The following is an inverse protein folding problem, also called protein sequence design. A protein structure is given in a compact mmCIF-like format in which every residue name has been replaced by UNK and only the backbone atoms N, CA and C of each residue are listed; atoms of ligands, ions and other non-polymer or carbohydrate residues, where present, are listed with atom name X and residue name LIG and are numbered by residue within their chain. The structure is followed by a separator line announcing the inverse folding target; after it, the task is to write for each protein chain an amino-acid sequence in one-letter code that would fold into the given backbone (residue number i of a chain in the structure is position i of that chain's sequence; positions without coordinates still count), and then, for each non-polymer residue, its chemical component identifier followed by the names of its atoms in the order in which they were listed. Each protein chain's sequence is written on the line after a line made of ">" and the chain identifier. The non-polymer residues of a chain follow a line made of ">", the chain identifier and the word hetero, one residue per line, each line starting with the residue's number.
data_IF_195042136226
#
_entry.id   IF_195042136226
#
_cell.length_a   1.000
_cell.length_b   1.000
_cell.length_c   1.000
_cell.angle_alpha   90.00
_cell.angle_beta   90.00
_cell.angle_gamma   90.00
#
_symmetry.space_group_name_H-M   'P 1'
#
loop_
_entity.id
_entity.type
_entity.pdbx_description
1 polymer ?
#
# COMPACT_ATOMS: atom_id res chain seq x y z
N UNK A 1 43.75 -23.65 -30.97
CA UNK A 1 43.97 -24.35 -31.80
C UNK A 1 43.28 -25.58 -30.74
N UNK A 2 42.14 -26.40 -30.52
CA UNK A 2 41.44 -27.39 -29.46
C UNK A 2 42.76 -28.92 -29.78
N UNK A 3 42.89 -29.25 -28.74
CA UNK A 3 44.17 -30.87 -29.16
C UNK A 3 43.33 -32.02 -28.77
N UNK A 4 43.65 -32.39 -30.65
CA UNK A 4 42.35 -33.28 -31.41
C UNK A 4 42.06 -34.63 -30.04
N UNK A 5 43.68 -34.59 -29.73
CA UNK A 5 43.93 -36.32 -28.58
C UNK A 5 43.09 -36.22 -27.33
N UNK A 6 43.28 -34.80 -26.75
CA UNK A 6 42.44 -34.65 -25.21
C UNK A 6 40.86 -34.72 -25.57
N UNK A 7 40.62 -34.08 -26.71
CA UNK A 7 38.80 -34.52 -26.20
C UNK A 7 38.83 -35.61 -26.69
N UNK A 8 39.49 -36.79 -27.71
CA UNK A 8 39.19 -37.72 -27.65
C UNK A 8 39.36 -38.79 -26.79
N UNK A 9 40.27 -38.69 -25.75
CA UNK A 9 40.50 -39.27 -24.36
C UNK A 9 39.47 -38.88 -23.43
N UNK A 10 39.06 -38.04 -23.23
CA UNK A 10 37.84 -37.72 -22.55
C UNK A 10 36.33 -38.14 -22.94
N UNK A 11 36.21 -38.27 -24.38
CA UNK A 11 34.86 -39.01 -24.97
C UNK A 11 34.76 -40.60 -25.15
N UNK A 12 36.44 -40.95 -24.85
CA UNK A 12 36.68 -42.51 -25.05
C UNK A 12 35.72 -43.39 -23.75
N UNK A 13 36.01 -42.67 -22.36
CA UNK A 13 35.09 -42.97 -21.14
C UNK A 13 33.99 -43.71 -21.34
N UNK A 14 32.91 -42.17 -21.92
CA UNK A 14 31.86 -42.11 -22.28
C UNK A 14 30.98 -42.81 -23.31
N UNK A 15 32.02 -43.63 -23.92
CA UNK A 15 31.47 -43.94 -25.50
C UNK A 15 30.68 -45.43 -25.11
N UNK A 16 29.51 -45.29 -25.88
CA UNK A 16 28.35 -46.73 -25.74
C UNK A 16 28.91 -47.33 -27.23
N UNK A 17 28.83 -48.69 -27.41
CA UNK A 17 29.24 -49.18 -28.72
C UNK A 17 30.09 -49.02 -29.51
N UNK A 18 31.61 -48.63 -28.64
CA UNK A 18 32.75 -48.69 -29.51
C UNK A 18 33.02 -47.20 -30.33
N UNK A 19 31.86 -46.32 -30.71
CA UNK A 19 31.91 -44.95 -31.77
C UNK A 19 30.44 -44.37 -31.39
N UNK A 20 29.54 -44.27 -29.68
CA UNK A 20 28.52 -43.60 -30.39
C UNK A 20 28.50 -42.94 -28.56
N UNK A 21 27.82 -41.51 -28.60
CA UNK A 21 28.22 -40.80 -27.79
C UNK A 21 26.69 -40.22 -27.49
N UNK A 22 26.23 -40.01 -26.65
CA UNK A 22 24.85 -39.58 -26.06
C UNK A 22 24.66 -38.77 -26.12
N UNK A 23 23.34 -38.04 -26.30
CA UNK A 23 23.87 -36.23 -26.21
C UNK A 23 23.66 -35.76 -25.13
N UNK A 24 22.83 -36.42 -24.01
CA UNK A 24 22.82 -36.17 -22.66
C UNK A 24 24.47 -35.88 -22.05
N UNK A 25 25.34 -37.04 -22.26
CA UNK A 25 26.91 -37.32 -21.99
C UNK A 25 27.47 -36.33 -22.54
N UNK A 26 27.31 -35.94 -23.73
CA UNK A 26 27.97 -34.74 -24.51
C UNK A 26 27.88 -33.59 -24.02
N UNK A 27 26.30 -33.42 -23.59
CA UNK A 27 26.06 -31.97 -22.84
C UNK A 27 26.94 -31.43 -21.70
N UNK A 28 27.05 -33.05 -20.73
CA UNK A 28 27.55 -32.82 -19.65
C UNK A 28 29.05 -32.76 -19.74
N UNK A 29 29.87 -33.08 -20.50
CA UNK A 29 31.12 -33.47 -20.51
C UNK A 29 31.36 -31.65 -21.27
N UNK A 30 30.69 -31.09 -21.83
CA UNK A 30 30.85 -30.18 -22.65
C UNK A 30 30.22 -28.92 -22.29
N UNK A 31 29.77 -28.73 -21.03
CA UNK A 31 28.60 -27.94 -20.20
C UNK A 31 29.12 -26.24 -20.44
N UNK A 32 30.42 -26.39 -20.37
CA UNK A 32 31.30 -24.82 -20.00
C UNK A 32 31.53 -24.26 -21.32
N UNK A 33 31.19 -24.90 -23.02
CA UNK A 33 32.19 -24.34 -23.87
C UNK A 33 31.08 -23.56 -24.58
N UNK A 34 32.04 -23.04 -25.40
CA UNK A 34 31.13 -21.89 -25.88
C UNK A 34 30.23 -22.26 -26.93
N UNK A 35 29.35 -21.83 -28.04
CA UNK A 35 28.88 -21.97 -29.11
C UNK A 35 30.01 -22.36 -30.84
N UNK A 36 30.72 -21.39 -30.61
CA UNK A 36 31.79 -21.80 -31.68
C UNK A 36 32.61 -23.07 -31.27
N UNK A 37 33.25 -22.96 -30.09
CA UNK A 37 33.92 -24.66 -29.31
C UNK A 37 33.10 -25.70 -29.43
N UNK A 38 32.14 -25.61 -29.21
CA UNK A 38 30.86 -27.27 -29.24
C UNK A 38 31.12 -27.33 -31.46
N UNK A 39 30.84 -26.61 -31.59
CA UNK A 39 30.68 -26.25 -33.66
C UNK A 39 31.96 -27.10 -33.84
N UNK A 40 33.33 -26.94 -33.13
CA UNK A 40 34.84 -27.19 -33.48
C UNK A 40 34.72 -29.09 -32.59
N UNK A 41 34.04 -29.26 -31.92
CA UNK A 41 34.21 -30.19 -30.89
C UNK A 41 33.26 -31.41 -31.68
N UNK A 42 32.23 -31.06 -32.75
CA UNK A 42 31.73 -31.90 -33.41
C UNK A 42 32.50 -31.84 -34.65
N UNK A 43 32.95 -30.98 -35.37
CA UNK A 43 33.77 -31.47 -36.34
C UNK A 43 34.83 -32.49 -35.88
N UNK A 44 35.69 -32.52 -34.84
CA UNK A 44 36.37 -33.57 -35.04
C UNK A 44 35.62 -34.82 -34.31
N UNK A 45 34.55 -34.61 -33.41
CA UNK A 45 34.35 -36.19 -33.48
C UNK A 45 33.57 -36.71 -34.21
N UNK A 46 33.14 -35.86 -35.62
CA UNK A 46 32.73 -36.64 -37.07
C UNK A 46 33.61 -36.78 -37.67
N UNK A 47 34.90 -36.15 -37.61
CA UNK A 47 36.41 -36.70 -38.03
C UNK A 47 36.64 -38.21 -37.81
N UNK A 48 36.54 -38.36 -36.50
CA UNK A 48 37.18 -39.74 -35.77
C UNK A 48 35.85 -40.61 -35.51
N UNK A 49 34.65 -40.58 -36.47
CA UNK A 49 33.27 -41.04 -36.75
C UNK A 49 33.13 -41.87 -35.69
N UNK A 50 33.10 -40.76 -34.61
CA UNK A 50 32.05 -41.06 -33.20
C UNK A 50 30.42 -40.42 -33.56
N UNK A 51 29.42 -40.89 -33.48
CA UNK A 51 28.27 -40.71 -33.71
C UNK A 51 27.39 -40.62 -32.62
N UNK A 52 26.97 -38.90 -32.40
CA UNK A 52 25.83 -38.99 -31.31
C UNK A 52 24.77 -38.99 -31.17
N UNK A 53 24.17 -40.28 -30.47
CA UNK A 53 23.15 -40.93 -30.87
C UNK A 53 21.98 -40.47 -29.79
N UNK A 54 20.85 -40.08 -29.97
CA UNK A 54 18.94 -39.57 -28.95
C UNK A 54 18.93 -41.57 -28.42
N UNK A 55 18.69 -41.41 -27.45
CA UNK A 55 18.02 -42.73 -27.14
C UNK A 55 16.33 -42.52 -26.79
N UNK A 56 15.34 -43.02 -27.72
CA UNK A 56 14.52 -43.04 -27.75
C UNK A 56 13.20 -44.53 -27.17
N UNK A 57 13.51 -44.21 -25.91
CA UNK A 57 12.83 -45.43 -25.24
C UNK A 57 10.90 -45.56 -26.03
N UNK A 58 10.72 -46.24 -26.59
CA UNK A 58 9.57 -46.71 -26.89
C UNK A 58 8.92 -47.98 -25.91
N UNK A 59 7.57 -47.57 -24.97
CA UNK A 59 6.88 -48.40 -24.93
C UNK A 59 5.87 -48.17 -23.40
N UNK A 60 5.35 -47.60 -23.92
CA UNK A 60 3.68 -47.00 -23.32
C UNK A 60 2.99 -45.60 -24.30
N UNK A 61 1.95 -46.22 -24.64
CA UNK A 61 1.03 -45.38 -25.54
C UNK A 61 1.15 -44.22 -25.44
N UNK A 62 1.27 -43.17 -25.44
CA UNK A 62 2.14 -41.94 -25.37
C UNK A 62 2.01 -41.24 -26.55
N UNK A 63 0.63 -40.41 -26.97
CA UNK A 63 0.36 -39.49 -28.26
C UNK A 63 1.46 -38.75 -28.22
N UNK A 64 2.41 -39.31 -29.52
CA UNK A 64 3.86 -38.06 -30.30
C UNK A 64 2.71 -36.64 -30.11
N UNK A 65 3.70 -36.03 -29.67
CA UNK A 65 3.76 -34.44 -30.11
C UNK A 65 5.34 -34.10 -30.78
N UNK A 66 5.23 -33.91 -32.00
CA UNK A 66 6.43 -33.50 -32.46
C UNK A 66 7.18 -31.96 -31.73
N UNK A 67 7.95 -31.84 -30.89
CA UNK A 67 8.51 -31.01 -31.03
C UNK A 67 9.81 -30.52 -31.47
N UNK A 68 9.34 -29.73 -32.67
CA UNK A 68 9.75 -28.39 -33.16
C UNK A 68 8.71 -27.24 -34.38
N UNK A 69 8.58 -26.50 -33.78
CA UNK A 69 7.32 -25.77 -34.29
C UNK A 69 5.92 -26.09 -33.36
N UNK A 70 5.29 -25.69 -32.09
CA UNK A 70 4.19 -25.94 -31.56
C UNK A 70 4.51 -24.47 -30.73
N UNK A 71 4.83 -23.20 -30.90
CA UNK A 71 4.80 -22.35 -29.44
C UNK A 71 2.64 -21.70 -29.17
N UNK A 72 2.21 -22.88 -30.09
CA UNK A 72 0.52 -22.89 -29.50
C UNK A 72 0.33 -24.37 -28.98
N UNK A 73 0.93 -24.08 -27.94
CA UNK A 73 -0.06 -25.47 -27.21
C UNK A 73 -1.59 -25.66 -27.47
N UNK A 74 -1.61 -26.63 -27.98
CA UNK A 74 -3.34 -26.60 -28.52
C UNK A 74 -4.38 -26.03 -27.59
N UNK A 75 -4.42 -24.46 -27.07
CA UNK A 75 -5.33 -23.70 -26.03
C UNK A 75 -6.93 -24.30 -26.12
N UNK A 76 -7.47 -24.88 -27.40
CA UNK A 76 -8.38 -25.75 -27.62
C UNK A 76 -8.89 -26.73 -27.09
N UNK A 77 -7.79 -27.52 -26.64
CA UNK A 77 -7.97 -28.94 -26.41
C UNK A 77 -7.77 -28.94 -24.71
N UNK A 78 -6.50 -27.77 -24.33
CA UNK A 78 -6.64 -27.40 -23.01
C UNK A 78 -8.06 -27.01 -22.34
N UNK A 79 -8.56 -26.03 -23.01
CA UNK A 79 -10.25 -25.43 -22.48
C UNK A 79 -11.05 -26.32 -22.13
N UNK A 80 -11.12 -27.95 -22.54
CA UNK A 80 -11.78 -28.78 -22.44
C UNK A 80 -11.79 -30.04 -21.08
N UNK A 81 -9.99 -29.55 -20.97
CA UNK A 81 -10.00 -30.47 -19.04
C UNK A 81 -10.36 -29.68 -18.19
N UNK A 82 -10.61 -30.77 -17.27
CA UNK A 82 -11.28 -30.15 -16.01
C UNK A 82 -10.88 -29.95 -15.25
N UNK A 83 -11.84 -29.02 -14.41
CA UNK A 83 -10.55 -27.39 -13.74
C UNK A 83 -9.50 -28.67 -12.66
N UNK A 84 -9.68 -29.76 -11.93
CA UNK A 84 -8.69 -30.37 -11.61
C UNK A 84 -7.48 -31.25 -12.23
N UNK A 85 -7.73 -31.64 -13.90
CA UNK A 85 -7.24 -31.99 -14.91
C UNK A 85 -5.33 -30.55 -14.70
N UNK A 86 -6.04 -29.56 -15.11
CA UNK A 86 -5.35 -28.14 -14.77
C UNK A 86 -4.66 -27.64 -13.54
N UNK A 87 -5.21 -28.20 -12.75
CA UNK A 87 -4.79 -27.91 -11.33
C UNK A 87 -3.68 -28.73 -11.40
N UNK A 88 -3.78 -30.25 -11.51
CA UNK A 88 -2.94 -31.18 -11.70
C UNK A 88 -1.25 -30.80 -12.48
N UNK A 89 -2.25 -30.02 -14.27
CA UNK A 89 -0.95 -30.00 -14.90
C UNK A 89 0.09 -28.63 -14.94
N UNK A 90 -1.04 -27.45 -13.46
CA UNK A 90 -0.19 -26.30 -13.06
C UNK A 90 0.91 -26.47 -12.41
N UNK A 91 0.25 -27.78 -11.50
CA UNK A 91 1.71 -28.32 -10.64
C UNK A 91 2.55 -28.95 -10.95
N UNK A 92 2.77 -29.44 -12.37
CA UNK A 92 3.77 -29.76 -13.14
C UNK A 92 4.73 -28.84 -13.77
N UNK A 93 4.40 -27.35 -13.60
CA UNK A 93 4.95 -26.34 -13.70
C UNK A 93 4.74 -25.55 -14.85
N UNK A 94 3.46 -25.79 -15.31
CA UNK A 94 3.21 -24.80 -16.23
C UNK A 94 2.41 -24.05 -16.00
N UNK A 95 2.92 -22.95 -16.03
CA UNK A 95 1.97 -21.39 -15.64
C UNK A 95 1.18 -20.93 -16.55
N UNK A 96 1.32 -21.20 -17.77
CA UNK A 96 0.39 -20.98 -18.80
C UNK A 96 -1.15 -21.30 -18.74
N UNK A 97 -0.95 -22.84 -17.47
CA UNK A 97 -2.81 -23.12 -17.64
C UNK A 97 -2.95 -22.09 -16.66
N UNK A 98 -2.63 -21.42 -15.45
CA UNK A 98 -3.24 -20.74 -14.98
C UNK A 98 -4.47 -19.49 -15.15
N UNK A 99 -3.87 -18.99 -16.54
CA UNK A 99 -5.00 -17.97 -17.05
C UNK A 99 -5.87 -19.02 -17.85
N UNK A 100 -6.20 -19.70 -18.25
CA UNK A 100 -6.99 -20.66 -18.91
C UNK A 100 -8.02 -21.36 -17.62
N UNK A 101 -7.37 -21.39 -16.49
CA UNK A 101 -8.60 -22.01 -15.31
C UNK A 101 -9.06 -20.18 -14.76
N UNK A 102 -8.13 -19.01 -15.01
CA UNK A 102 -9.29 -18.08 -14.37
C UNK A 102 -10.25 -17.60 -15.63
N UNK A 103 -9.87 -17.64 -16.66
CA UNK A 103 -10.90 -17.97 -18.09
C UNK A 103 -11.78 -18.48 -17.75
N UNK A 104 -11.82 -20.01 -17.22
CA UNK A 104 -12.75 -20.86 -17.43
C UNK A 104 -13.64 -20.79 -15.79
N UNK A 105 -12.97 -20.13 -15.13
CA UNK A 105 -14.19 -19.82 -13.68
C UNK A 105 -14.51 -18.79 -13.59
N UNK A 106 -14.15 -17.35 -14.24
CA UNK A 106 -15.15 -15.78 -14.62
C UNK A 106 -16.61 -15.83 -13.49
N UNK A 107 -17.27 -16.45 -14.35
CA UNK A 107 -18.56 -16.78 -13.62
C UNK A 107 -18.58 -16.69 -12.73
N UNK A 108 -17.62 -17.67 -11.55
CA UNK A 108 -18.17 -17.95 -10.67
C UNK A 108 -17.33 -16.93 -9.90
N UNK A 109 -16.39 -16.40 -10.87
CA UNK A 109 -15.53 -14.77 -9.40
C UNK A 109 -16.59 -13.55 -9.46
N UNK A 110 -17.29 -13.36 -10.96
CA UNK A 110 -18.59 -12.65 -10.88
C UNK A 110 -19.64 -12.85 -9.65
N UNK A 111 -20.33 -14.18 -10.04
CA UNK A 111 -21.05 -14.32 -9.03
C UNK A 111 -20.65 -13.91 -7.53
N UNK A 112 -19.21 -14.11 -7.00
CA UNK A 112 -18.71 -13.45 -5.71
C UNK A 112 -18.73 -12.24 -5.99
N UNK A 113 -18.30 -11.72 -6.81
CA UNK A 113 -18.35 -10.20 -6.73
C UNK A 113 -19.35 -9.91 -6.52
N UNK A 114 -20.56 -9.75 -7.59
CA UNK A 114 -22.09 -9.22 -7.20
C UNK A 114 -22.55 -9.61 -6.02
N UNK A 115 -22.46 -10.70 -5.04
CA UNK A 115 -22.57 -10.85 -3.72
C UNK A 115 -21.88 -9.54 -2.50
N UNK A 116 -20.69 -9.61 -3.03
CA UNK A 116 -20.14 -9.05 -2.13
C UNK A 116 -19.67 -7.42 -2.39
N UNK A 117 -20.26 -6.89 -3.63
CA UNK A 117 -20.43 -5.66 -4.10
C UNK A 117 -21.13 -4.74 -3.37
N UNK A 118 -22.30 -5.11 -2.59
CA UNK A 118 -23.09 -4.89 -1.40
C UNK A 118 -22.17 -4.79 0.06
N UNK A 119 -21.48 -5.59 0.09
CA UNK A 119 -21.01 -5.47 1.77
C UNK A 119 -20.26 -4.26 2.34
N UNK A 120 -20.76 -3.25 2.36
CA UNK A 120 -20.43 -2.25 3.24
C UNK A 120 -20.32 -1.07 2.43
N UNK A 121 -20.87 -0.13 1.99
CA UNK A 121 -20.76 0.72 1.34
C UNK A 121 -19.15 1.27 1.03
N UNK A 122 -18.42 0.65 -0.31
CA UNK A 122 -17.18 0.83 -0.08
C UNK A 122 -17.60 1.66 -1.79
N UNK A 123 -16.19 1.80 -2.01
CA UNK A 123 -15.63 2.74 -2.90
C UNK A 123 -15.41 1.46 -4.61
N UNK A 124 -14.94 0.73 -3.75
CA UNK A 124 -14.47 -0.23 -5.02
C UNK A 124 -15.49 -0.33 -6.37
N UNK A 125 -14.84 -0.30 -7.61
CA UNK A 125 -15.39 -0.96 -9.00
C UNK A 125 -15.91 -2.21 -8.75
N UNK A 126 -16.60 -2.57 -9.57
CA UNK A 126 -16.86 -4.00 -9.48
C UNK A 126 -15.35 -4.78 -10.25
N UNK A 127 -14.89 -4.33 -11.25
CA UNK A 127 -14.07 -4.67 -12.03
C UNK A 127 -12.85 -4.43 -11.09
N UNK A 128 -12.19 -4.18 -9.53
CA UNK A 128 -11.53 -3.78 -8.70
C UNK A 128 -12.02 -5.09 -8.17
N UNK A 129 -13.16 -5.59 -7.42
CA UNK A 129 -13.57 -6.32 -6.83
C UNK A 129 -13.26 -7.98 -7.94
N UNK A 130 -13.44 -8.07 -9.35
CA UNK A 130 -13.31 -9.01 -9.97
C UNK A 130 -11.52 -9.65 -10.46
N UNK A 131 -10.76 -8.75 -10.28
CA UNK A 131 -9.39 -8.67 -9.89
C UNK A 131 -8.88 -9.46 -8.61
N UNK A 132 -9.14 -8.58 -7.67
CA UNK A 132 -9.32 -9.24 -6.02
C UNK A 132 -9.47 -10.61 -6.14
N UNK A 133 -10.47 -11.26 -6.52
CA UNK A 133 -11.43 -12.64 -6.84
C UNK A 133 -10.54 -13.32 -7.91
N UNK A 134 -10.10 -12.93 -8.79
CA UNK A 134 -9.09 -13.84 -9.70
C UNK A 134 -7.74 -13.75 -8.67
N UNK A 135 -7.46 -12.99 -8.04
CA UNK A 135 -6.31 -13.18 -7.49
C UNK A 135 -6.52 -14.18 -5.73
N UNK A 136 -7.89 -14.52 -5.28
CA UNK A 136 -7.99 -15.19 -4.45
C UNK A 136 -8.28 -16.71 -4.81
N UNK A 137 -8.72 -16.54 -6.43
CA UNK A 137 -8.59 -18.00 -7.07
C UNK A 137 -7.22 -18.48 -7.42
N UNK A 138 -6.20 -17.17 -7.72
CA UNK A 138 -4.87 -18.18 -8.10
C UNK A 138 -4.55 -18.70 -6.77
N UNK A 139 -4.64 -18.23 -5.46
CA UNK A 139 -4.42 -18.62 -4.35
C UNK A 139 -5.15 -20.04 -3.92
N UNK A 140 -5.91 -20.30 -4.10
CA UNK A 140 -6.60 -21.50 -4.28
C UNK A 140 -6.43 -22.26 -5.30
N UNK A 141 -6.14 -22.40 -6.00
CA UNK A 141 -5.23 -23.12 -6.97
C UNK A 141 -3.68 -24.06 -6.94
N UNK A 142 -3.14 -22.86 -6.00
CA UNK A 142 -1.99 -23.25 -5.25
C UNK A 142 -1.94 -23.99 -4.50
N UNK A 143 -3.00 -23.68 -3.43
CA UNK A 143 -3.25 -24.39 -2.40
C UNK A 143 -4.10 -26.19 -2.63
N UNK A 144 -4.95 -26.28 -3.87
CA UNK A 144 -6.05 -26.77 -4.05
C UNK A 144 -4.80 -28.49 -4.33
N UNK A 145 -5.64 -29.94 -3.56
CA UNK A 145 -5.31 -31.23 -4.08
C UNK A 145 -6.34 -32.25 -4.21
N UNK A 146 -6.51 -32.40 -5.67
CA UNK A 146 -7.09 -33.00 -6.32
C UNK A 146 -7.19 -34.59 -5.48
N UNK A 147 -6.59 -35.12 -5.41
CA UNK A 147 -6.84 -36.31 -4.30
C UNK A 147 -7.62 -36.27 -3.18
N UNK A 148 -8.09 -35.40 -2.82
CA UNK A 148 -9.15 -34.76 -1.35
C UNK A 148 -10.37 -34.93 -1.71
N UNK A 149 -10.60 -35.15 -3.03
CA UNK A 149 -12.31 -35.52 -3.74
C UNK A 149 -13.39 -33.94 -3.93
N UNK A 150 -12.65 -32.68 -3.61
CA UNK A 150 -13.34 -32.10 -3.08
C UNK A 150 -12.93 -30.96 -4.10
N UNK A 151 -14.31 -30.69 -5.34
CA UNK A 151 -14.29 -29.45 -6.57
C UNK A 151 -13.73 -28.74 -6.27
N UNK A 152 -12.59 -28.14 -7.27
CA UNK A 152 -12.33 -26.84 -7.06
C UNK A 152 -12.96 -25.80 -7.20
N UNK A 153 -14.32 -25.43 -7.47
CA UNK A 153 -14.94 -24.31 -7.44
C UNK A 153 -15.61 -23.99 -6.00
N UNK A 154 -15.92 -25.30 -5.55
CA UNK A 154 -16.06 -25.34 -4.14
C UNK A 154 -15.21 -24.89 -2.85
N UNK A 155 -13.85 -25.45 -3.45
CA UNK A 155 -13.07 -24.88 -2.49
C UNK A 155 -12.24 -23.71 -2.56
N UNK A 156 -12.44 -22.73 -4.40
CA UNK A 156 -12.11 -21.44 -4.57
C UNK A 156 -13.17 -20.68 -4.01
N UNK A 157 -14.12 -20.88 -3.62
CA UNK A 157 -15.26 -19.77 -2.99
C UNK A 157 -14.80 -19.22 -1.76
N UNK A 158 -13.76 -20.20 -0.83
CA UNK A 158 -13.78 -19.12 0.18
C UNK A 158 -12.06 -18.58 0.22
N UNK A 159 -11.37 -18.61 -0.51
CA UNK A 159 -10.35 -17.86 -0.93
C UNK A 159 -10.98 -16.85 -1.76
N UNK A 160 -11.62 -16.87 -2.36
CA UNK A 160 -12.06 -15.74 -3.59
C UNK A 160 -12.90 -14.77 -2.79
N UNK A 161 -13.68 -15.09 -1.56
CA UNK A 161 -14.44 -14.27 -0.61
C UNK A 161 -13.70 -13.57 0.02
N UNK A 162 -13.05 -14.45 0.71
CA UNK A 162 -12.10 -13.64 1.93
C UNK A 162 -10.98 -12.60 1.24
N UNK A 163 -10.13 -13.10 -0.35
CA UNK A 163 -9.58 -11.84 -0.99
C UNK A 163 -10.46 -10.64 -1.24
N UNK A 164 -11.66 -10.85 -1.86
CA UNK A 164 -12.52 -9.90 -2.12
C UNK A 164 -12.88 -8.73 -0.83
N UNK A 165 -13.49 -9.72 0.58
CA UNK A 165 -13.59 -9.32 1.62
C UNK A 165 -12.36 -8.11 2.27
N UNK A 166 -11.05 -8.98 2.15
CA UNK A 166 -10.00 -7.94 2.37
C UNK A 166 -9.66 -6.98 1.91
N UNK A 167 -10.19 -7.22 0.84
CA UNK A 167 -9.43 -5.82 -0.36
C UNK A 167 -10.33 -4.70 -0.40
N UNK A 168 -11.84 -4.97 0.13
CA UNK A 168 -12.33 -3.84 0.27
C UNK A 168 -12.10 -3.39 2.34
N UNK A 169 -11.59 -4.31 2.47
CA UNK A 169 -11.32 -3.97 4.10
C UNK A 169 -10.53 -2.57 4.11
N UNK A 170 -9.05 -2.89 3.47
CA UNK A 170 -7.88 -2.66 2.73
C UNK A 170 -7.88 -1.32 1.79
N UNK A 171 -8.37 -1.55 0.73
CA UNK A 171 -8.62 0.00 -0.17
C UNK A 171 -9.58 0.03 -0.70
N UNK A 172 -10.92 -0.12 0.32
CA UNK A 172 -12.28 0.29 -0.12
C UNK A 172 -12.68 1.51 0.47
N UNK A 173 -12.33 1.99 1.66
CA UNK A 173 -12.34 3.45 2.06
C UNK A 173 -11.09 4.55 1.85
N UNK A 174 -11.84 5.55 2.09
CA UNK A 174 -11.18 6.77 1.71
C UNK A 174 -10.11 6.71 3.25
N UNK A 175 -10.30 6.74 4.19
CA UNK A 175 -9.75 6.33 5.30
C UNK A 175 -9.28 4.79 5.92
N UNK A 176 -8.48 4.46 5.89
CA UNK A 176 -8.19 3.23 6.30
C UNK A 176 -8.64 2.69 7.40
N UNK A 177 -9.26 1.38 7.85
CA UNK A 177 -9.76 1.17 9.14
C UNK A 177 -8.86 -0.29 9.54
N UNK A 178 -8.35 -0.18 10.66
CA UNK A 178 -7.69 -1.62 10.77
C UNK A 178 -9.33 -2.88 10.73
N UNK A 179 -8.25 -4.09 10.30
CA UNK A 179 -9.61 -5.36 10.09
C UNK A 179 -10.14 -5.25 11.93
N UNK A 180 -9.88 -5.44 12.63
CA UNK A 180 -10.53 -5.81 13.75
C UNK A 180 -11.58 -4.93 14.33
N UNK A 181 -11.59 -3.51 13.97
CA UNK A 181 -12.55 -2.17 13.98
C UNK A 181 -13.62 -2.60 12.95
N UNK A 182 -13.39 -3.07 11.72
CA UNK A 182 -14.50 -3.10 10.77
C UNK A 182 -15.21 -4.10 11.13
N UNK A 183 -14.94 -5.82 11.76
CA UNK A 183 -15.33 -6.58 12.44
C UNK A 183 -16.23 -6.24 13.61
N UNK A 184 -15.76 -5.18 14.40
CA UNK A 184 -16.33 -4.46 15.53
C UNK A 184 -17.61 -3.96 15.15
N UNK A 185 -17.42 -3.01 13.85
CA UNK A 185 -18.59 -2.21 13.10
C UNK A 185 -19.59 -3.27 12.83
N UNK A 186 -19.14 -4.06 11.70
CA UNK A 186 -20.45 -5.26 10.97
C UNK A 186 -20.87 -5.77 12.43
N UNK A 187 -20.49 -6.22 13.82
CA UNK A 187 -21.27 -6.87 14.83
C UNK A 187 -21.47 -5.86 15.39
N UNK A 188 -21.43 -4.39 15.48
CA UNK A 188 -22.43 -3.76 16.39
C UNK A 188 -23.41 -2.96 15.26
N UNK A 189 -23.33 -3.18 14.28
CA UNK A 189 -24.38 -2.50 12.97
C UNK A 189 -25.68 -3.93 13.12
N UNK A 190 -25.07 -5.40 13.04
CA UNK A 190 -25.75 -6.55 13.35
C UNK A 190 -26.95 -6.44 14.43
N UNK A 191 -26.33 -5.69 15.63
CA UNK A 191 -26.80 -6.02 17.16
C UNK A 191 -28.30 -4.48 16.88
N UNK A 192 -27.58 -3.71 16.53
CA UNK A 192 -28.42 -2.51 16.02
C UNK A 192 -29.62 -2.72 14.89
N UNK A 193 -29.21 -3.74 14.19
CA UNK A 193 -30.44 -3.99 13.05
C UNK A 193 -31.58 -4.86 13.97
N UNK A 194 -31.18 -5.86 14.61
CA UNK A 194 -31.48 -6.69 15.30
C UNK A 194 -32.49 -6.42 16.17
N UNK A 195 -32.05 -4.96 17.18
CA UNK A 195 -32.59 -4.87 18.02
C UNK A 195 -33.03 -3.20 17.88
N UNK A 196 -33.59 -3.02 16.62
CA UNK A 196 -34.17 -2.16 16.43
C UNK A 196 -35.44 -1.79 16.72
N UNK A 197 -35.42 -0.42 17.47
CA UNK A 197 -36.26 0.50 18.61
C UNK A 197 -36.24 0.24 20.47
N UNK A 198 -35.02 -0.04 20.39
CA UNK A 198 -34.72 -0.49 21.70
C UNK A 198 -34.18 0.85 22.16
N UNK A 199 -34.06 0.84 23.57
CA UNK A 199 -32.92 2.43 24.26
C UNK A 199 -31.57 1.97 23.85
N UNK A 200 -30.87 2.88 23.72
CA UNK A 200 -29.40 2.95 23.94
C UNK A 200 -28.59 2.09 25.18
N UNK A 201 -29.16 2.51 26.15
CA UNK A 201 -29.06 2.04 27.22
C UNK A 201 -28.68 0.39 27.42
N UNK A 202 -29.93 -0.38 26.97
CA UNK A 202 -30.80 -1.82 26.89
C UNK A 202 -29.74 -2.29 25.61
N UNK A 203 -29.14 -1.56 24.41
CA UNK A 203 -28.15 -2.17 23.48
C UNK A 203 -26.64 -1.87 24.17
N UNK A 204 -26.12 -1.24 25.27
CA UNK A 204 -24.94 -1.03 25.44
C UNK A 204 -25.12 -2.71 26.75
N UNK A 205 -26.13 -2.99 27.67
CA UNK A 205 -26.23 -4.00 27.78
C UNK A 205 -25.99 -5.58 26.73
N UNK A 206 -26.36 -5.18 25.87
CA UNK A 206 -26.47 -6.72 25.10
C UNK A 206 -24.88 -6.05 24.38
N UNK A 207 -24.55 -5.28 24.18
CA UNK A 207 -22.83 -5.15 23.89
C UNK A 207 -21.71 -5.57 25.03
N UNK A 208 -22.38 -5.65 26.15
CA UNK A 208 -21.19 -5.99 27.22
C UNK A 208 -21.58 -7.26 27.19
N UNK A 209 -22.54 -7.80 26.88
CA UNK A 209 -22.97 -9.68 27.36
C UNK A 209 -22.16 -10.01 26.02
N UNK A 210 -21.99 -9.54 24.59
CA UNK A 210 -21.24 -9.69 23.58
C UNK A 210 -19.31 -9.76 24.05
N UNK A 211 -19.15 -8.85 24.64
CA UNK A 211 -17.95 -8.67 25.11
C UNK A 211 -17.17 -7.41 24.55
N UNK A 212 -17.84 -6.75 24.20
CA UNK A 212 -17.25 -5.25 23.32
C UNK A 212 -16.90 -4.30 25.01
N UNK A 213 -16.61 -3.66 24.99
CA UNK A 213 -16.31 -2.60 26.23
C UNK A 213 -17.28 -1.52 25.18
N UNK A 214 -17.74 -0.46 26.07
CA UNK A 214 -18.27 0.83 25.55
C UNK A 214 -17.73 1.45 24.97
N UNK A 215 -16.05 1.87 24.98
CA UNK A 215 -15.53 2.61 24.58
C UNK A 215 -15.73 2.00 23.16
N UNK A 216 -15.66 0.76 23.12
CA UNK A 216 -14.98 0.29 21.89
C UNK A 216 -16.30 0.42 20.82
N UNK A 217 -17.70 0.01 21.22
CA UNK A 217 -18.89 0.53 21.09
C UNK A 217 -19.02 1.65 20.03
N UNK A 218 -19.03 2.85 21.30
CA UNK A 218 -18.81 4.09 21.05
C UNK A 218 -17.96 4.70 19.60
N UNK A 219 -16.87 4.26 19.49
CA UNK A 219 -15.86 4.52 18.52
C UNK A 219 -16.08 3.73 17.44
N UNK A 220 -16.90 2.53 17.62
CA UNK A 220 -17.40 1.61 16.19
C UNK A 220 -18.67 2.45 15.80
N UNK A 221 -19.64 3.40 16.80
CA UNK A 221 -20.45 3.88 16.10
C UNK A 221 -20.14 5.07 15.25
N UNK A 222 -19.50 5.79 16.25
CA UNK A 222 -18.52 7.01 15.24
C UNK A 222 -17.99 6.86 14.09
N UNK A 223 -17.33 5.94 13.49
CA UNK A 223 -16.37 5.69 12.88
C UNK A 223 -17.63 5.24 11.59
N UNK A 224 -18.54 4.20 12.14
CA UNK A 224 -19.64 3.70 11.13
C UNK A 224 -20.40 5.07 10.78
N UNK A 225 -21.12 5.96 11.68
CA UNK A 225 -21.59 7.46 11.44
C UNK A 225 -20.68 8.23 10.53
N UNK A 226 -19.22 8.50 10.28
CA UNK A 226 -18.44 9.44 9.87
C UNK A 226 -17.97 8.71 8.48
N UNK A 227 -17.17 7.36 8.63
CA UNK A 227 -16.72 7.13 7.61
C UNK A 227 -17.29 6.18 6.53
N UNK A 228 -18.46 5.79 6.68
CA UNK A 228 -19.08 4.65 6.03
C UNK A 228 -20.40 5.67 5.41
N UNK A 229 -20.36 7.09 5.77
CA UNK A 229 -21.40 7.94 4.96
C UNK A 229 -20.54 9.10 4.67
N UNK A 230 -19.03 8.99 4.42
CA UNK A 230 -18.14 9.76 3.99
C UNK A 230 -19.30 11.03 2.70
N UNK A 231 -19.46 12.16 2.89
CA UNK A 231 -20.17 13.32 1.76
C UNK A 231 -19.07 13.75 0.70
N UNK A 232 -19.25 13.77 -0.57
CA UNK A 232 -18.28 13.95 -1.82
C UNK A 232 -18.61 15.55 -0.90
N UNK A 233 -17.20 16.89 -1.20
CA UNK A 233 -17.23 18.10 -0.61
C UNK A 233 -17.78 18.96 -1.61
N UNK A 234 -17.94 18.16 -2.84
CA UNK A 234 -18.54 18.76 -4.54
C UNK A 234 -19.74 18.62 -4.28
N UNK A 235 -20.64 17.94 -3.21
CA UNK A 235 -22.20 18.11 -3.04
C UNK A 235 -22.48 18.81 -3.73
N UNK A 236 -23.53 18.92 -4.20
CA UNK A 236 -24.65 20.12 -4.63
C UNK A 236 -25.90 20.22 -3.24
N UNK A 237 -25.78 21.04 -2.80
CA UNK A 237 -26.61 21.28 -1.41
C UNK A 237 -27.56 22.73 -1.68
N UNK A 238 -28.82 22.84 -0.62
CA UNK A 238 -29.89 23.64 -1.10
C UNK A 238 -31.00 23.39 -1.62
N UNK A 239 -32.10 24.25 -1.88
CA UNK A 239 -33.01 24.06 -3.06
C UNK A 239 -32.67 24.28 -4.17
N UNK A 240 -32.11 25.19 -4.34
CA UNK A 240 -31.84 25.81 -5.93
C UNK A 240 -30.59 24.85 -6.67
N UNK A 241 -29.97 23.53 -5.81
CA UNK A 241 -28.66 22.71 -6.42
C UNK A 241 -27.50 23.53 -6.79
N UNK A 242 -27.78 24.97 -6.46
CA UNK A 242 -26.42 25.41 -7.37
C UNK A 242 -25.34 25.85 -6.45
N UNK A 243 -25.19 25.22 -4.99
CA UNK A 243 -24.36 25.96 -3.64
C UNK A 243 -23.42 24.17 -3.40
N UNK A 244 -22.19 24.11 -3.75
CA UNK A 244 -21.33 23.02 -3.06
C UNK A 244 -21.25 22.99 -1.92
N UNK A 245 -21.04 21.76 -1.33
CA UNK A 245 -20.59 21.76 0.40
C UNK A 245 -19.44 22.36 0.70
N UNK A 246 -18.27 22.44 -0.26
CA UNK A 246 -17.32 23.19 -0.11
C UNK A 246 -17.52 24.61 0.11
N UNK A 247 -18.72 25.50 -0.39
CA UNK A 247 -18.60 26.89 -0.20
C UNK A 247 -19.00 27.02 0.86
N UNK A 248 -19.83 26.35 1.96
CA UNK A 248 -20.32 26.43 3.46
C UNK A 248 -18.93 26.51 4.28
N UNK A 249 -17.94 25.62 3.83
CA UNK A 249 -17.00 25.17 5.04
C UNK A 249 -16.36 26.84 5.48
N UNK A 250 -16.42 26.72 6.36
CA UNK A 250 -15.99 28.26 7.04
C UNK A 250 -13.78 27.73 6.87
N UNK A 251 -13.54 28.45 6.48
CA UNK A 251 -12.07 28.53 7.14
C UNK A 251 -11.33 29.36 8.30
N UNK A 252 -11.04 28.52 8.94
CA UNK A 252 -10.41 28.63 10.54
C UNK A 252 -9.03 29.26 10.63
N UNK A 253 -8.67 29.24 9.88
CA UNK A 253 -7.10 29.77 10.08
C UNK A 253 -6.99 31.09 8.95
N UNK A 254 -7.81 31.21 7.98
CA UNK A 254 -7.62 32.58 7.88
C UNK A 254 -8.37 33.66 8.81
N UNK A 255 -7.20 34.38 9.21
CA UNK A 255 -7.61 36.04 9.93
C UNK A 255 -8.36 36.87 9.67
N UNK A 256 -9.40 36.90 10.73
CA UNK A 256 -10.41 38.26 10.01
C UNK A 256 -9.19 39.25 9.63
N UNK A 257 -9.91 40.16 8.46
CA UNK A 257 -9.07 41.53 7.87
C UNK A 257 -8.79 41.92 9.23
N UNK A 258 -10.39 42.33 9.78
CA UNK A 258 -10.16 43.03 11.51
C UNK A 258 -8.91 42.77 12.26
N UNK A 259 -8.49 41.32 12.67
CA UNK A 259 -8.03 41.19 13.32
C UNK A 259 -6.34 41.34 12.69
N UNK A 260 -6.10 41.20 11.37
CA UNK A 260 -5.13 41.44 10.93
C UNK A 260 -4.67 42.92 11.00
N UNK A 261 -5.66 44.01 10.87
CA UNK A 261 -5.15 45.57 11.15
C UNK A 261 -5.09 45.72 12.57
N UNK A 262 -5.82 45.18 13.54
CA UNK A 262 -5.74 44.91 14.93
C UNK A 262 -4.18 45.24 15.25
N UNK A 263 -3.61 43.47 14.55
CA UNK A 263 -2.53 43.11 14.86
C UNK A 263 -1.33 44.23 14.41
N UNK A 264 -1.23 45.09 13.29
CA UNK A 264 -0.50 45.77 12.33
C UNK A 264 -0.37 47.18 13.06
N UNK A 265 -1.62 47.69 13.54
CA UNK A 265 -1.57 48.48 14.52
C UNK A 265 -0.77 48.55 16.00
N UNK A 266 -1.25 46.95 16.67
CA UNK A 266 -0.31 46.94 17.89
C UNK A 266 1.42 47.07 17.16
N UNK A 267 1.85 46.54 16.15
CA UNK A 267 3.40 46.26 15.72
C UNK A 267 4.26 47.90 15.93
N UNK A 268 2.65 49.15 14.87
CA UNK A 268 3.25 50.42 15.21
C UNK A 268 3.34 50.71 16.18
N UNK A 269 2.33 50.42 17.00
CA UNK A 269 2.82 51.32 18.39
C UNK A 269 3.29 50.87 19.43
N UNK A 270 3.88 49.70 19.34
CA UNK A 270 5.22 48.81 20.04
C UNK A 270 6.25 49.78 19.68
N UNK A 271 6.30 49.79 18.28
CA UNK A 271 7.35 50.64 17.51
C UNK A 271 7.77 51.95 18.15
N UNK A 272 6.51 52.83 17.76
CA UNK A 272 6.51 54.37 18.27
C UNK A 272 6.72 54.11 20.29
N UNK A 273 6.35 53.20 20.70
CA UNK A 273 6.73 53.38 22.16
C UNK A 273 8.20 52.59 22.28
N UNK A 274 8.83 52.17 21.44
CA UNK A 274 10.26 51.58 21.58
C UNK A 274 11.49 52.54 20.94
N UNK A 275 10.96 52.92 20.14
CA UNK A 275 11.86 54.29 19.46
C UNK A 275 11.59 55.68 20.40
N UNK A 276 10.99 55.54 21.94
CA UNK A 276 11.12 56.78 22.52
C UNK A 276 12.51 55.99 24.13
N UNK A 277 12.64 55.02 23.97
CA UNK A 277 13.79 54.30 24.49
C UNK A 277 15.29 54.65 23.68
N UNK A 278 16.34 54.62 24.91
CA UNK A 278 17.72 54.46 23.95
C UNK A 278 17.91 53.22 23.02
N UNK A 279 18.74 53.92 22.06
CA UNK A 279 19.17 52.44 21.03
C UNK A 279 19.29 51.58 22.15
N UNK A 280 20.08 51.53 22.31
CA UNK A 280 20.66 50.11 23.39
C UNK A 280 19.06 49.27 24.20
N UNK A 281 18.64 50.24 25.22
CA UNK A 281 17.34 49.16 25.33
C UNK A 281 16.80 48.80 24.36
N UNK A 282 16.22 49.77 23.61
CA UNK A 282 15.48 49.09 21.93
C UNK A 282 15.57 47.70 21.49
N UNK A 283 17.43 47.85 21.39
CA UNK A 283 17.78 47.02 20.63
C UNK A 283 17.82 45.74 21.27
N UNK A 284 18.00 45.38 22.52
CA UNK A 284 18.26 44.22 24.22
C UNK A 284 16.72 44.18 23.36
N UNK A 285 15.27 44.50 23.77
CA UNK A 285 14.56 44.51 23.67
C UNK A 285 13.38 44.00 22.63
N UNK A 286 13.74 44.56 21.34
CA UNK A 286 13.78 43.61 19.89
C UNK A 286 14.20 42.31 19.74
N UNK A 287 15.82 42.19 20.09
CA UNK A 287 16.33 40.68 20.24
C UNK A 287 15.40 40.00 21.37
N UNK A 288 14.92 40.45 22.42
CA UNK A 288 14.46 39.78 23.91
C UNK A 288 13.18 39.03 23.30
N UNK A 289 12.23 39.32 22.51
CA UNK A 289 10.89 39.20 22.26
C UNK A 289 11.08 39.04 20.70
N UNK A 290 12.30 38.74 19.98
CA UNK A 290 12.38 38.46 18.34
C UNK A 290 11.44 39.28 17.27
N UNK A 291 10.62 40.63 17.83
CA UNK A 291 10.19 41.50 17.36
C UNK A 291 10.80 41.93 16.03
N UNK A 292 11.91 41.56 15.50
CA UNK A 292 12.43 41.71 14.08
C UNK A 292 12.38 40.75 13.24
N UNK A 293 13.14 39.61 14.03
CA UNK A 293 13.24 37.90 13.65
C UNK A 293 12.56 37.30 13.94
N UNK A 294 11.39 36.96 14.94
CA UNK A 294 10.27 36.40 15.12
C UNK A 294 11.15 35.26 15.77
N UNK A 295 12.16 35.40 16.73
CA UNK A 295 13.41 34.44 17.48
C UNK A 295 13.41 35.30 18.92
N UNK A 296 12.96 34.32 19.91
CA UNK A 296 13.09 35.21 21.24
C UNK A 296 15.18 34.86 21.31
N UNK A 297 15.72 35.22 21.93
CA UNK A 297 17.06 35.24 22.49
C UNK A 297 16.99 35.18 23.62
N UNK A 298 18.29 34.34 23.89
CA UNK A 298 18.23 34.11 25.40
C UNK A 298 19.11 35.91 26.06
N UNK A 299 19.06 35.65 27.09
CA UNK A 299 20.01 36.99 27.72
C UNK A 299 21.22 36.93 27.49
N UNK A 300 21.81 35.74 28.08
CA UNK A 300 23.43 35.20 27.70
C UNK A 300 23.47 35.31 26.09
N UNK A 301 22.88 34.68 25.19
CA UNK A 301 23.24 35.19 23.83
C UNK A 301 22.98 36.58 23.22
N UNK A 302 22.96 37.39 23.97
CA UNK A 302 22.27 38.73 23.98
C UNK A 302 23.18 39.58 24.75
N UNK A 303 24.14 39.21 25.70
CA UNK A 303 25.33 39.01 26.36
C UNK A 303 26.41 38.83 25.25
N UNK A 304 26.15 37.82 24.60
CA UNK A 304 27.73 37.30 23.76
C UNK A 304 27.23 38.48 22.87
N UNK A 305 26.87 38.39 22.06
CA UNK A 305 26.12 39.67 20.98
C UNK A 305 27.21 41.03 21.62
N UNK A 306 26.27 41.51 22.40
CA UNK A 306 26.79 43.13 22.93
C UNK A 306 27.89 42.87 23.60
N UNK A 307 28.69 41.83 24.08
CA UNK A 307 30.14 41.57 24.72
C UNK A 307 30.20 42.11 25.81
N UNK A 308 28.76 41.75 26.66
CA UNK A 308 28.75 42.24 28.52
C UNK A 308 27.92 40.94 28.89
N UNK A 309 28.16 41.10 30.14
CA UNK A 309 28.00 40.12 31.27
C UNK A 309 26.22 39.87 31.47
N UNK A 310 25.63 38.58 31.36
CA UNK A 310 23.98 38.21 31.33
C UNK A 310 23.45 39.37 32.29
N UNK A 311 24.20 39.66 33.37
CA UNK A 311 23.44 40.59 34.63
C UNK A 311 23.45 42.03 34.09
N UNK A 312 24.33 42.57 33.19
CA UNK A 312 24.20 43.55 32.96
C UNK A 312 23.00 43.59 31.39
N UNK A 313 22.88 42.76 30.91
CA UNK A 313 21.39 42.74 30.01
C UNK A 313 20.36 42.81 30.68
N UNK A 314 19.95 42.17 31.59
CA UNK A 314 18.95 41.95 32.61
C UNK A 314 18.77 43.37 33.24
N UNK A 315 19.60 43.90 33.76
CA UNK A 315 19.55 45.25 34.17
C UNK A 315 18.76 46.50 33.17
N UNK A 316 19.63 46.09 31.88
CA UNK A 316 19.31 47.14 30.51
C UNK A 316 17.79 47.01 30.75
N UNK A 317 16.93 45.35 30.30
CA UNK A 317 15.77 45.05 30.14
C UNK A 317 14.81 45.53 31.39
N UNK A 318 15.34 45.12 32.63
CA UNK A 318 14.53 46.20 34.15
C UNK A 318 14.13 47.07 33.67
N UNK A 319 15.15 48.28 33.24
CA UNK A 319 15.46 49.38 33.51
C UNK A 319 14.21 49.94 32.15
N UNK A 320 14.20 49.47 31.35
CA UNK A 320 13.70 49.31 29.72
C UNK A 320 11.99 49.40 29.63
N UNK A 321 11.89 48.16 30.44
CA UNK A 321 10.34 47.30 30.82
C UNK A 321 9.92 48.67 31.94
N UNK A 322 10.98 49.04 32.74
CA UNK A 322 10.34 50.64 33.86
C UNK A 322 9.98 51.55 33.27
N UNK A 323 10.53 51.55 32.13
CA UNK A 323 10.47 53.29 31.35
C UNK A 323 8.70 52.99 30.88
N UNK A 324 8.84 51.61 29.80
CA UNK A 324 7.55 51.61 29.13
C UNK A 324 6.38 51.47 29.92
N UNK A 325 6.59 51.10 31.43
CA UNK A 325 5.45 50.88 31.99
C UNK A 325 5.12 52.29 33.13
N UNK A 326 6.33 53.51 32.71
CA UNK A 326 5.39 54.85 33.09
C UNK A 326 3.58 55.05 32.45
N UNK A 327 3.07 55.80 33.49
CA UNK A 327 1.74 56.07 32.53
C UNK A 327 1.28 56.64 31.31
N UNK A 328 2.53 57.48 31.15
CA UNK A 328 2.81 58.35 29.89
C UNK A 328 2.63 57.44 28.65
N UNK A 329 3.64 56.34 28.80
CA UNK A 329 3.63 55.31 27.81
C UNK A 329 2.97 54.30 27.67
N UNK A 330 2.61 53.52 29.14
CA UNK A 330 1.86 52.77 29.13
C UNK A 330 0.37 52.59 28.96
N UNK A 331 -0.18 54.33 28.74
CA UNK A 331 -1.58 54.17 28.70
C UNK A 331 -2.26 53.80 27.03
N UNK A 332 -1.04 54.45 26.19
CA UNK A 332 -1.39 53.56 24.61
C UNK A 332 -1.10 52.26 24.84
N UNK A 333 -0.55 51.39 25.53
CA UNK A 333 -0.18 50.02 25.30
C UNK A 333 -1.36 49.35 26.08
N UNK A 334 -2.03 49.81 27.06
CA UNK A 334 -2.79 49.30 27.69
C UNK A 334 -4.12 48.96 27.27
N UNK A 335 -4.67 49.95 26.12
CA UNK A 335 -6.19 49.62 25.53
C UNK A 335 -5.98 48.24 24.29
N UNK A 336 -4.97 47.87 24.15
CA UNK A 336 -4.49 46.45 23.48
C UNK A 336 -4.59 45.46 24.52
N UNK A 337 -4.33 45.72 25.90
CA UNK A 337 -4.56 44.47 26.60
C UNK A 337 -6.19 44.10 27.11
N UNK A 338 -6.89 43.26 26.60
CA UNK A 338 -8.47 43.36 26.96
C UNK A 338 -8.14 42.33 28.00
#
# INVERSE_FOLDING_TARGET
>A
MFNEKYIISIVDSYLYDKNKLNTEDFKSIFNECSRSEVVEIIRILKKNNIEIVIKQNNNAKEIKIDDKKNNNLNTKNLKNLSNEQLCALYKQGKKEVLNIIIEKNENLIWSRVRKHNKFLKHKLEEEDLFQSGALGLMKAVEGFKADKGANLSTYSIWWIDQKIKRDIIDYGFTIRIPVHMVETIIKVTYILVKNEGLSNEKILEIVKKEGISEEKFNLALSLRKNILTLTSINTLVGEDSETELIDLIEDKEEKLVEDQVVENIEKEIIQLQLNTLKEREKNVLQLRFGLVDGKDRTLEEIGQVYGVTRERIRQIESKALKKLKHPSRSKKLKDFIE
#
